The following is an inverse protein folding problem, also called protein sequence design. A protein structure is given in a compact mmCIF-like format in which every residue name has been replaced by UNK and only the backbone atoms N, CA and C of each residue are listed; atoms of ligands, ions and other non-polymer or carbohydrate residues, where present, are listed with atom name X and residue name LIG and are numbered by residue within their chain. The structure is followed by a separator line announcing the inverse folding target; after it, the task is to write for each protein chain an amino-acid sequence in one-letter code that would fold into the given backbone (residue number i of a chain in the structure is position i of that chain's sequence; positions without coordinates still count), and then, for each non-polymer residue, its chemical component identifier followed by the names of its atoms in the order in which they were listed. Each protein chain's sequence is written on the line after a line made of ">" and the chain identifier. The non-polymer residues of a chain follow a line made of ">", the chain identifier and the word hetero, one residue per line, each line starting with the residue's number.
data_IF_038059003885
#
_entry.id   IF_038059003885
#
_cell.length_a   1.000
_cell.length_b   1.000
_cell.length_c   1.000
_cell.angle_alpha   90.00
_cell.angle_beta   90.00
_cell.angle_gamma   90.00
#
_symmetry.space_group_name_H-M   'P 1'
#
loop_
_entity.id
_entity.type
_entity.pdbx_description
1 polymer ?
#
# COMPACT_ATOMS: atom_id res chain seq x y z
N UNK A 1 -44.56 -6.44 22.00
CA UNK A 1 -44.37 -4.98 21.79
C UNK A 1 -42.67 -4.82 21.79
N UNK A 2 -42.32 -4.95 20.71
CA UNK A 2 -40.91 -5.18 20.60
C UNK A 2 -40.32 -3.62 20.55
N UNK A 3 -39.24 -3.35 21.41
CA UNK A 3 -38.51 -2.68 21.33
C UNK A 3 -37.60 -2.22 20.39
N UNK A 4 -37.41 -1.44 19.49
CA UNK A 4 -36.57 -1.40 18.24
C UNK A 4 -35.23 -1.31 18.84
N UNK A 5 -34.31 -2.03 18.24
CA UNK A 5 -32.69 -1.94 18.30
C UNK A 5 -31.70 -0.66 17.45
N UNK A 6 -32.74 0.72 17.61
CA UNK A 6 -32.23 1.32 16.64
C UNK A 6 -31.35 2.59 17.07
N UNK A 7 -31.23 2.73 18.72
CA UNK A 7 -30.38 4.04 19.24
C UNK A 7 -29.38 3.54 20.50
N UNK A 8 -28.69 2.48 20.12
CA UNK A 8 -27.06 2.21 20.44
C UNK A 8 -26.26 1.99 19.39
N UNK A 9 -26.38 2.63 18.12
CA UNK A 9 -25.34 2.80 16.80
C UNK A 9 -24.95 3.82 16.91
N UNK A 10 -25.59 5.12 17.63
CA UNK A 10 -25.45 6.48 16.97
C UNK A 10 -24.25 7.00 18.15
N UNK A 11 -23.94 6.40 19.88
CA UNK A 11 -23.08 6.45 20.01
C UNK A 11 -21.60 5.81 19.78
N UNK A 12 -21.32 5.25 19.52
CA UNK A 12 -20.17 5.11 18.84
C UNK A 12 -18.92 5.69 17.76
N UNK A 13 -19.92 6.65 17.26
CA UNK A 13 -19.83 7.48 16.39
C UNK A 13 -18.89 8.55 16.94
N UNK A 14 -19.35 9.17 18.28
CA UNK A 14 -18.67 10.74 18.58
C UNK A 14 -18.21 10.45 19.91
N UNK A 15 -17.74 9.24 19.61
CA UNK A 15 -16.45 9.26 20.84
C UNK A 15 -14.91 8.85 20.24
N UNK A 16 -14.64 8.62 18.71
CA UNK A 16 -13.29 8.90 18.12
C UNK A 16 -13.43 10.24 17.86
N UNK A 17 -14.11 11.47 17.72
CA UNK A 17 -13.85 13.15 17.79
C UNK A 17 -13.52 13.71 19.09
N UNK A 18 -13.44 12.79 20.37
CA UNK A 18 -13.07 13.60 21.94
C UNK A 18 -11.47 13.38 21.74
N UNK A 19 -10.61 12.52 21.75
CA UNK A 19 -9.50 11.86 21.89
C UNK A 19 -8.37 12.66 20.89
N UNK A 20 -8.71 13.19 19.63
CA UNK A 20 -8.14 14.15 19.19
C UNK A 20 -7.42 14.97 19.94
N UNK A 21 -6.10 14.02 20.66
CA UNK A 21 -4.63 15.62 21.39
C UNK A 21 -4.59 16.20 20.13
N UNK A 22 -3.79 17.61 20.45
CA UNK A 22 -3.39 17.95 19.04
C UNK A 22 -2.40 17.11 19.15
N UNK A 23 -2.69 16.66 17.61
CA UNK A 23 -1.68 15.48 16.72
C UNK A 23 -0.97 16.41 16.70
N UNK A 24 0.49 16.57 16.81
CA UNK A 24 1.44 17.27 16.01
C UNK A 24 1.51 16.35 14.81
N UNK A 25 1.74 17.58 13.41
CA UNK A 25 1.90 16.94 12.13
C UNK A 25 2.50 15.65 11.58
N UNK A 26 3.48 15.27 12.95
CA UNK A 26 4.41 14.41 12.64
C UNK A 26 3.62 13.11 13.18
N UNK A 27 2.32 13.23 13.72
CA UNK A 27 1.01 11.59 13.87
C UNK A 27 0.40 11.69 12.72
N UNK A 28 0.51 12.66 11.87
CA UNK A 28 -0.50 12.25 10.14
C UNK A 28 0.23 11.27 9.51
N UNK A 29 1.71 11.12 9.39
CA UNK A 29 2.32 10.46 8.67
C UNK A 29 2.01 8.77 9.07
N UNK A 30 2.91 8.19 8.01
CA UNK A 30 3.31 6.78 8.96
C UNK A 30 4.94 7.03 9.20
N UNK A 31 4.93 6.09 10.08
CA UNK A 31 6.47 5.91 10.69
C UNK A 31 7.56 5.80 9.68
N UNK A 32 8.57 7.16 9.70
CA UNK A 32 9.80 7.11 8.75
C UNK A 32 9.55 7.71 7.29
N UNK A 33 7.97 8.31 7.30
CA UNK A 33 7.93 9.04 6.31
C UNK A 33 9.07 9.80 5.55
N UNK A 34 9.57 10.64 6.00
CA UNK A 34 10.35 11.42 5.67
C UNK A 34 11.83 11.25 5.04
N UNK A 35 12.45 9.87 6.05
CA UNK A 35 13.61 8.88 5.74
C UNK A 35 12.97 8.52 4.59
N UNK A 36 12.19 8.05 4.32
CA UNK A 36 11.54 6.92 2.91
C UNK A 36 11.95 7.56 1.67
N UNK A 37 12.41 6.77 0.54
CA UNK A 37 12.49 7.14 -0.80
C UNK A 37 10.62 8.11 -1.51
N UNK A 38 11.53 9.25 -1.89
CA UNK A 38 10.14 10.11 -2.27
C UNK A 38 10.37 10.19 -3.84
N UNK A 39 11.26 9.61 -4.69
CA UNK A 39 11.44 9.49 -6.12
C UNK A 39 12.02 7.80 -6.13
N UNK A 40 12.14 8.26 -7.82
CA UNK A 40 12.58 6.91 -7.94
C UNK A 40 14.26 6.50 -8.15
N UNK A 41 15.15 7.95 -8.25
CA UNK A 41 16.37 8.36 -8.11
C UNK A 41 16.84 8.04 -6.73
N UNK A 42 16.19 7.69 -5.62
CA UNK A 42 16.70 7.61 -4.15
C UNK A 42 16.62 6.08 -4.15
N UNK A 43 16.21 5.33 -5.16
CA UNK A 43 16.47 3.53 -5.20
C UNK A 43 17.88 3.31 -5.76
N UNK A 44 18.53 1.93 -5.47
CA UNK A 44 19.73 1.73 -6.42
C UNK A 44 18.99 1.21 -7.77
N UNK A 45 20.24 1.75 -8.39
CA UNK A 45 20.08 1.43 -10.21
C UNK A 45 20.96 -0.23 -10.73
N UNK A 46 20.07 -0.92 -11.07
CA UNK A 46 21.33 -2.13 -11.61
C UNK A 46 20.70 -2.47 -13.17
N UNK A 47 21.60 -2.69 -13.89
CA UNK A 47 21.36 -2.67 -15.39
C UNK A 47 20.30 -1.68 -15.84
N UNK A 48 20.03 -0.54 -15.81
CA UNK A 48 19.01 0.49 -16.02
C UNK A 48 17.37 0.46 -15.55
N UNK A 49 17.52 -0.71 -14.04
CA UNK A 49 16.48 -1.09 -13.56
C UNK A 49 16.28 -0.25 -12.19
N UNK A 50 15.49 0.48 -11.42
CA UNK A 50 15.34 0.69 -10.03
C UNK A 50 15.21 -0.81 -9.32
N UNK A 51 15.83 -0.76 -8.68
CA UNK A 51 15.32 -2.29 -7.21
C UNK A 51 14.86 -1.44 -5.82
N UNK A 52 13.92 -2.03 -5.81
CA UNK A 52 13.51 -1.69 -4.23
C UNK A 52 13.34 -2.88 -3.96
N UNK A 53 14.05 -2.90 -2.35
CA UNK A 53 13.91 -3.78 -1.49
C UNK A 53 12.60 -3.69 -0.89
N UNK A 54 11.61 -4.35 -1.10
CA UNK A 54 10.00 -4.38 -0.54
C UNK A 54 9.73 -4.91 0.57
N UNK A 55 11.55 -6.03 0.82
CA UNK A 55 11.42 -6.70 2.13
C UNK A 55 12.16 -6.05 3.44
N UNK A 56 12.39 -4.43 2.98
CA UNK A 56 12.63 -3.69 4.17
C UNK A 56 11.60 -2.19 3.83
N UNK A 57 11.70 -1.85 5.65
CA UNK A 57 9.92 -0.84 5.75
C UNK A 57 10.08 0.50 4.95
N UNK A 58 11.32 1.26 5.54
CA UNK A 58 11.79 2.44 4.26
C UNK A 58 11.21 2.30 3.16
N UNK A 59 12.21 1.13 2.33
CA UNK A 59 11.79 1.07 1.12
C UNK A 59 10.55 0.54 0.48
N UNK A 60 9.43 0.20 0.88
CA UNK A 60 8.44 -0.03 0.48
C UNK A 60 7.46 1.07 0.88
N UNK A 61 7.27 1.72 1.84
CA UNK A 61 6.60 2.88 2.31
C UNK A 61 7.38 3.66 1.31
N UNK A 62 8.28 3.98 0.61
CA UNK A 62 8.55 5.06 -0.16
C UNK A 62 7.81 4.69 -1.64
N UNK A 63 7.72 3.00 -1.97
CA UNK A 63 7.05 3.08 -3.27
C UNK A 63 5.27 3.73 -2.89
N UNK A 64 4.79 3.77 -1.60
CA UNK A 64 3.13 4.41 -1.88
C UNK A 64 3.71 6.19 -1.41
N UNK A 65 4.82 6.22 -1.25
CA UNK A 65 5.14 7.72 -1.53
C UNK A 65 5.18 8.31 -2.89
N UNK A 66 6.03 7.80 -3.41
CA UNK A 66 5.68 7.85 -5.13
C UNK A 66 4.50 7.95 -5.21
N UNK A 67 3.79 6.84 -5.14
CA UNK A 67 2.40 6.69 -5.89
C UNK A 67 1.37 7.77 -5.54
N UNK A 68 1.79 7.91 -4.28
CA UNK A 68 0.76 9.19 -3.71
C UNK A 68 1.52 10.85 -4.37
N UNK A 69 3.00 11.00 -4.54
CA UNK A 69 3.40 12.09 -5.48
C UNK A 69 2.83 12.05 -6.96
N UNK A 70 2.75 11.06 -7.97
CA UNK A 70 2.27 10.85 -9.18
C UNK A 70 1.05 10.85 -9.44
N UNK A 71 0.47 10.50 -8.45
CA UNK A 71 -1.32 10.47 -8.69
C UNK A 71 -1.58 12.20 -8.14
N UNK A 72 -0.58 12.85 -7.33
CA UNK A 72 -1.63 14.48 -6.68
C UNK A 72 -1.83 15.42 -7.76
N UNK A 73 -1.86 15.30 -8.48
CA UNK A 73 -2.22 15.79 -9.75
C UNK A 73 -3.74 15.90 -9.69
N UNK A 74 -3.89 14.54 -9.75
CA UNK A 74 -4.91 14.01 -10.54
C UNK A 74 -6.72 14.10 -9.18
N UNK A 75 -6.09 14.50 -7.85
CA UNK A 75 -6.71 14.71 -6.69
C UNK A 75 -6.75 15.81 -6.45
N UNK A 76 -6.13 16.71 -6.83
CA UNK A 76 -5.55 18.31 -6.49
C UNK A 76 -7.68 18.90 -6.82
N UNK A 77 -8.13 18.81 -7.59
CA UNK A 77 -9.99 18.91 -7.76
C UNK A 77 -10.52 18.65 -6.32
N UNK A 78 -9.99 17.67 -5.38
CA UNK A 78 -10.41 17.36 -4.73
C UNK A 78 -10.50 18.21 -3.39
N UNK A 79 -8.95 18.08 -3.24
CA UNK A 79 -8.33 19.33 -1.87
C UNK A 79 -6.94 19.59 -2.21
N UNK A 80 -6.77 21.25 -1.90
CA UNK A 80 -5.37 20.94 -2.01
C UNK A 80 -4.02 19.79 -0.71
N UNK A 81 -3.23 19.82 -1.22
CA UNK A 81 -1.75 19.30 -0.36
C UNK A 81 -1.92 17.68 -0.95
N UNK A 82 -3.08 17.30 -1.50
CA UNK A 82 -3.15 16.21 -1.19
C UNK A 82 -3.80 15.07 -0.70
N UNK A 83 -4.37 16.06 0.43
CA UNK A 83 -5.01 15.65 1.50
C UNK A 83 -5.81 14.55 0.87
N UNK A 84 -7.01 14.72 0.23
CA UNK A 84 -7.94 13.92 -0.38
C UNK A 84 -7.56 12.83 -1.13
N UNK A 85 -6.08 12.47 -1.24
CA UNK A 85 -5.57 11.58 -1.88
C UNK A 85 -6.28 9.88 -1.57
N UNK A 86 -7.36 9.14 -1.94
CA UNK A 86 -7.77 8.31 -1.70
C UNK A 86 -6.55 7.04 -1.84
N UNK A 87 -5.93 6.85 -2.19
CA UNK A 87 -4.31 5.87 -1.95
C UNK A 87 -3.87 5.79 -0.42
N UNK A 88 -4.10 6.96 0.47
CA UNK A 88 -3.41 7.20 1.46
C UNK A 88 -3.54 6.36 2.68
N UNK A 89 -4.62 5.41 2.38
CA UNK A 89 -5.11 4.26 3.28
C UNK A 89 -3.92 2.98 2.99
N UNK A 90 -3.37 3.38 2.24
CA UNK A 90 -2.08 1.94 1.68
C UNK A 90 -1.00 2.05 2.69
N UNK A 91 -0.73 3.71 2.41
CA UNK A 91 0.30 4.23 3.01
C UNK A 91 0.20 3.80 4.74
N UNK A 92 -0.92 4.40 5.35
CA UNK A 92 -1.19 4.51 6.51
C UNK A 92 -1.33 2.94 7.28
N UNK A 93 -2.40 2.32 6.49
CA UNK A 93 -2.15 0.51 6.80
C UNK A 93 -0.97 -0.34 6.87
N UNK A 94 0.30 0.52 6.07
CA UNK A 94 1.68 -0.43 6.06
C UNK A 94 2.13 0.54 7.36
N UNK A 95 2.19 1.79 7.51
CA UNK A 95 2.55 2.50 8.62
C UNK A 95 2.18 1.61 9.98
N UNK A 96 0.95 1.44 10.30
CA UNK A 96 -0.16 0.71 11.68
C UNK A 96 0.61 -0.55 11.51
N UNK A 97 0.98 -1.50 10.67
CA UNK A 97 1.59 -2.86 10.65
C UNK A 97 2.86 -2.66 10.97
N UNK A 98 3.50 -1.88 10.81
CA UNK A 98 5.02 -1.85 11.29
C UNK A 98 5.01 -1.34 12.26
N UNK A 99 4.58 -0.10 13.14
CA UNK A 99 4.61 0.37 14.53
C UNK A 99 3.93 -0.73 15.43
N UNK A 100 3.21 -1.75 14.89
CA UNK A 100 2.63 -2.82 15.84
C UNK A 100 3.10 -3.95 15.60
N UNK A 101 4.50 -3.80 15.07
CA UNK A 101 5.27 -5.02 14.96
C UNK A 101 4.41 -6.32 14.16
N UNK A 102 3.60 -5.94 13.65
CA UNK A 102 2.70 -7.11 12.53
C UNK A 102 3.40 -7.06 11.55
N UNK A 103 4.71 -6.96 10.82
CA UNK A 103 5.30 -6.95 9.49
C UNK A 103 6.59 -7.74 10.46
N UNK A 104 6.74 -7.97 11.62
CA UNK A 104 7.79 -8.72 11.82
C UNK A 104 7.74 -10.27 12.33
N UNK A 105 9.04 -11.42 12.22
CA UNK A 105 8.70 -12.69 12.65
C UNK A 105 7.69 -12.78 13.30
N UNK A 106 6.66 -13.34 13.33
CA UNK A 106 5.83 -14.32 14.38
C UNK A 106 6.32 -15.15 14.96
N UNK A 107 7.80 -15.73 14.64
CA UNK A 107 7.85 -17.63 14.87
C UNK A 107 8.80 -17.55 15.68
N UNK A 108 9.67 -16.20 15.92
CA UNK A 108 10.79 -15.96 16.86
C UNK A 108 12.36 -16.75 16.40
N UNK A 109 12.32 -17.70 14.78
CA UNK A 109 13.15 -17.98 14.04
C UNK A 109 14.23 -16.82 13.71
N UNK A 110 14.10 -16.01 13.35
CA UNK A 110 14.81 -14.72 13.14
C UNK A 110 14.05 -13.49 14.33
N UNK A 111 15.64 -12.47 14.09
CA UNK A 111 14.88 -10.82 14.56
C UNK A 111 14.46 -10.14 13.70
N UNK A 112 13.74 -10.43 13.00
CA UNK A 112 13.58 -9.71 11.61
C UNK A 112 12.31 -8.41 11.88
N UNK A 113 12.56 -7.54 11.80
CA UNK A 113 11.17 -6.81 12.34
C UNK A 113 11.50 -6.61 13.90
N UNK A 114 12.55 -7.11 14.82
CA UNK A 114 12.38 -7.04 16.17
C UNK A 114 13.03 -6.11 16.55
N UNK A 115 13.04 -5.70 17.67
CA UNK A 115 14.40 -4.28 18.16
C UNK A 115 15.28 -4.57 18.67
N UNK A 116 15.73 -5.91 18.82
CA UNK A 116 17.13 -6.60 18.92
C UNK A 116 17.95 -6.64 17.69
N UNK A 117 17.09 -7.02 16.29
CA UNK A 117 17.77 -7.33 15.42
C UNK A 117 17.36 -6.00 14.30
N UNK A 118 17.14 -6.71 13.29
CA UNK A 118 16.83 -5.76 12.18
C UNK A 118 15.15 -5.26 11.86
N UNK A 119 15.05 -4.21 12.97
CA UNK A 119 13.64 -3.69 13.34
C UNK A 119 13.18 -3.40 11.62
N UNK A 120 13.52 -2.96 10.79
CA UNK A 120 13.63 -2.05 9.51
C UNK A 120 13.37 -3.73 8.69
N UNK A 121 13.90 -4.51 8.75
CA UNK A 121 13.26 -5.75 8.03
C UNK A 121 11.82 -5.92 7.98
N UNK A 122 10.73 -6.46 7.08
CA UNK A 122 9.78 -7.08 6.63
C UNK A 122 9.88 -8.80 6.87
N UNK A 123 9.61 -9.59 7.64
CA UNK A 123 9.43 -10.65 7.26
C UNK A 123 8.09 -11.74 6.88
N UNK A 124 8.91 -12.49 5.94
CA UNK A 124 7.84 -13.37 5.01
C UNK A 124 7.47 -14.38 5.49
N UNK A 125 7.71 -14.40 7.06
CA UNK A 125 6.94 -15.31 7.95
C UNK A 125 4.99 -14.56 8.43
N UNK A 126 5.89 -12.82 8.53
CA UNK A 126 3.98 -12.31 8.94
C UNK A 126 3.51 -12.65 7.64
N UNK A 127 1.83 -13.41 8.23
CA UNK A 127 0.76 -13.03 7.25
C UNK A 127 0.32 -11.43 6.87
N UNK A 128 0.70 -10.62 7.83
CA UNK A 128 0.24 -9.41 7.32
C UNK A 128 1.57 -8.60 6.74
N UNK A 129 2.33 -9.07 6.55
CA UNK A 129 3.31 -8.22 5.80
C UNK A 129 3.16 -8.82 4.33
N UNK A 130 2.53 -10.50 4.24
CA UNK A 130 2.39 -10.77 3.05
C UNK A 130 0.85 -10.52 2.64
N UNK A 131 0.28 -10.52 3.10
CA UNK A 131 -1.18 -9.73 2.75
C UNK A 131 -1.11 -8.52 2.35
N UNK A 132 -0.57 -7.61 3.02
CA UNK A 132 0.27 -6.15 2.71
C UNK A 132 0.99 -6.19 1.25
N UNK A 133 1.36 -7.58 1.12
CA UNK A 133 2.97 -7.50 -0.34
C UNK A 133 1.36 -7.04 -1.46
N UNK A 134 0.43 -8.07 -1.47
CA UNK A 134 -0.50 -7.46 -2.61
C UNK A 134 -1.08 -5.94 -2.86
N UNK A 135 -1.25 -5.52 -1.40
CA UNK A 135 -1.74 -3.60 -1.49
C UNK A 135 -0.57 -3.40 -1.66
N UNK A 136 0.57 -3.58 -1.77
CA UNK A 136 1.84 -2.97 -1.85
C UNK A 136 2.16 -3.03 -3.30
N UNK A 137 2.36 -3.82 -4.23
CA UNK A 137 2.99 -4.36 -5.12
C UNK A 137 2.09 -3.94 -6.28
N UNK A 138 1.14 -4.41 -6.48
CA UNK A 138 -0.25 -4.41 -7.37
C UNK A 138 -0.76 -3.18 -8.13
N UNK A 139 -0.47 -1.87 -6.65
CA UNK A 139 -1.14 -0.68 -6.92
C UNK A 139 0.21 -0.01 -7.55
N UNK A 140 1.62 -0.07 -7.29
CA UNK A 140 2.31 0.11 -7.48
C UNK A 140 3.13 -0.27 -8.96
N UNK A 141 2.58 -1.46 -9.26
CA UNK A 141 2.96 -1.83 -10.43
C UNK A 141 1.73 -1.40 -11.90
N UNK A 142 0.44 -1.81 -11.20
CA UNK A 142 -0.42 -0.95 -11.60
C UNK A 142 -0.19 0.38 -12.28
N UNK A 143 0.11 1.37 -11.60
CA UNK A 143 0.30 2.82 -12.01
C UNK A 143 1.47 2.86 -12.74
N UNK A 144 2.71 1.90 -12.59
CA UNK A 144 3.78 2.21 -13.80
C UNK A 144 3.19 1.87 -14.89
N UNK A 145 2.61 0.76 -14.87
CA UNK A 145 1.40 -0.03 -16.10
C UNK A 145 0.62 0.77 -17.55
N UNK A 146 0.16 1.92 -15.97
CA UNK A 146 -1.20 2.45 -16.80
C UNK A 146 0.04 3.91 -17.06
N UNK A 147 1.12 4.29 -16.95
CA UNK A 147 1.98 5.38 -17.56
C UNK A 147 2.21 6.31 -16.30
N UNK A 148 1.08 6.70 -15.12
CA UNK A 148 0.88 7.75 -14.04
C UNK A 148 2.11 7.66 -13.42
N UNK A 149 3.26 6.65 -13.24
CA UNK A 149 4.41 6.89 -12.53
C UNK A 149 5.57 7.23 -13.93
N UNK A 150 5.63 7.52 -14.97
CA UNK A 150 6.56 8.11 -15.86
C UNK A 150 7.88 7.81 -16.15
N UNK A 151 7.88 6.50 -15.92
CA UNK A 151 8.47 5.42 -16.10
C UNK A 151 8.65 4.08 -17.02
N UNK A 152 9.28 3.46 -17.57
CA UNK A 152 8.99 2.41 -18.36
C UNK A 152 8.54 0.91 -17.71
N UNK A 153 8.09 0.10 -17.54
CA UNK A 153 6.93 -1.21 -17.40
C UNK A 153 8.34 -2.18 -16.84
N UNK A 154 9.21 -1.76 -17.59
CA UNK A 154 10.90 -2.22 -17.50
C UNK A 154 12.08 -1.80 -16.84
N UNK A 155 11.70 -0.73 -16.68
CA UNK A 155 12.68 0.09 -15.72
C UNK A 155 12.25 0.01 -13.82
N UNK A 156 11.71 -1.01 -13.68
CA UNK A 156 11.57 -1.24 -12.20
C UNK A 156 11.21 -2.85 -11.61
N UNK A 157 11.68 -3.24 -10.70
CA UNK A 157 11.61 -4.37 -10.39
C UNK A 157 11.97 -4.13 -8.29
N UNK A 158 11.10 -5.27 -8.10
CA UNK A 158 11.37 -5.37 -6.58
C UNK A 158 11.97 -6.57 -6.07
N UNK A 159 12.66 -6.78 -4.93
CA UNK A 159 13.38 -7.93 -4.66
C UNK A 159 12.62 -8.88 -4.18
N UNK A 160 13.12 -9.90 -4.43
CA UNK A 160 11.96 -11.40 -3.82
C UNK A 160 12.64 -11.48 -2.41
N UNK A 161 11.64 -12.22 -1.61
CA UNK A 161 12.15 -12.55 0.02
C UNK A 161 13.16 -13.83 -0.43
N UNK A 162 13.39 -14.55 0.69
CA UNK A 162 14.49 -15.32 1.03
C UNK A 162 13.66 -16.45 0.61
N UNK A 163 12.34 -16.49 1.11
CA UNK A 163 11.60 -17.90 0.83
C UNK A 163 9.95 -17.70 0.51
N UNK A 164 9.60 -18.62 -0.24
CA UNK A 164 8.02 -18.40 -0.91
C UNK A 164 8.35 -17.39 -2.05
N UNK A 165 8.88 -17.41 -2.65
CA UNK A 165 9.12 -16.74 -3.95
C UNK A 165 8.52 -16.71 -4.76
N UNK A 166 7.41 -18.38 -4.71
CA UNK A 166 6.98 -17.98 -6.16
C UNK A 166 5.23 -17.75 -6.06
N UNK A 167 5.01 -17.66 -4.17
CA UNK A 167 4.25 -16.86 -4.24
C UNK A 167 3.72 -15.02 -4.08
N UNK A 168 4.38 -14.54 -5.13
CA UNK A 168 4.80 -13.35 -4.99
C UNK A 168 5.25 -13.18 -6.87
N UNK A 169 4.61 -11.94 -7.27
CA UNK A 169 5.43 -10.86 -8.57
C UNK A 169 6.14 -10.00 -8.19
N UNK A 170 7.13 -10.01 -9.05
CA UNK A 170 8.42 -8.70 -9.04
C UNK A 170 8.48 -7.65 -9.78
N UNK A 171 7.64 -7.48 -10.98
CA UNK A 171 7.68 -6.40 -12.16
C UNK A 171 6.48 -6.60 -12.29
N UNK A 172 6.35 -5.56 -13.39
CA UNK A 172 4.80 -5.60 -14.16
C UNK A 172 4.18 -6.89 -15.23
N UNK A 173 5.40 -7.33 -15.77
CA UNK A 173 5.08 -8.99 -16.80
C UNK A 173 4.76 -10.03 -16.21
N UNK A 174 5.72 -9.87 -14.71
CA UNK A 174 5.26 -11.34 -13.75
C UNK A 174 3.48 -10.84 -13.14
N UNK A 175 3.34 -9.37 -12.16
CA UNK A 175 2.21 -9.51 -12.09
C UNK A 175 0.75 -9.12 -12.93
N UNK A 176 1.29 -9.00 -13.97
CA UNK A 176 0.41 -9.34 -15.02
C UNK A 176 -0.07 -11.15 -15.24
N UNK A 177 0.81 -11.73 -15.38
CA UNK A 177 1.21 -13.06 -15.71
C UNK A 177 0.24 -14.02 -14.60
N UNK A 178 0.75 -13.50 -13.44
CA UNK A 178 0.38 -14.52 -12.15
C UNK A 178 -0.74 -13.75 -11.70
N UNK A 179 -0.76 -12.32 -11.71
CA UNK A 179 -2.20 -11.79 -11.22
C UNK A 179 -3.16 -10.85 -12.10
N UNK A 180 -3.63 -11.26 -13.22
CA UNK A 180 -4.07 -10.17 -14.68
C UNK A 180 -5.01 -9.98 -13.87
N UNK A 181 -6.02 -10.37 -13.12
CA UNK A 181 -7.53 -9.62 -12.67
C UNK A 181 -7.03 -8.94 -11.68
N UNK A 182 -6.63 -8.81 -10.70
CA UNK A 182 -6.35 -7.65 -10.11
C UNK A 182 -5.27 -6.51 -10.69
N UNK A 183 -4.53 -7.24 -11.66
CA UNK A 183 -3.45 -5.63 -12.22
C UNK A 183 -4.69 -4.98 -13.36
N UNK A 184 -6.14 -5.79 -13.81
CA UNK A 184 -6.64 -5.04 -14.42
C UNK A 184 -7.88 -3.95 -14.01
N UNK A 185 -8.05 -4.38 -12.48
CA UNK A 185 -9.05 -3.97 -11.69
C UNK A 185 -8.11 -2.34 -11.54
N UNK A 186 -6.77 -2.70 -10.74
CA UNK A 186 -6.07 -1.72 -10.88
C UNK A 186 -6.05 -0.54 -11.89
N UNK A 187 -5.37 -1.22 -13.24
CA UNK A 187 -5.66 -0.57 -14.03
C UNK A 187 -6.90 0.50 -14.84
N UNK A 188 -7.98 -0.03 -14.27
CA UNK A 188 -9.24 0.35 -14.53
C UNK A 188 -9.55 1.54 -13.86
N UNK A 189 -8.95 1.27 -12.19
CA UNK A 189 -9.32 2.44 -11.60
C UNK A 189 -8.35 3.67 -11.72
N UNK A 190 -7.15 3.29 -12.34
CA UNK A 190 -6.16 4.67 -12.28
C UNK A 190 -6.62 5.28 -14.16
N UNK A 191 -7.37 4.45 -14.92
CA UNK A 191 -7.62 4.84 -15.83
C UNK A 191 -8.77 5.99 -15.53
N UNK A 192 -10.03 5.93 -14.85
CA UNK A 192 -10.49 6.70 -13.81
C UNK A 192 -9.94 7.66 -13.24
N UNK A 193 -8.88 6.99 -12.35
CA UNK A 193 -8.22 8.99 -12.02
C UNK A 193 -7.40 9.69 -12.82
N UNK A 194 -7.27 8.79 -13.95
CA UNK A 194 -6.91 10.24 -15.07
C UNK A 194 -7.94 11.13 -15.79
N UNK A 195 -9.09 10.69 -15.94
CA UNK A 195 -10.48 11.06 -16.21
C UNK A 195 -10.58 12.20 -15.39
N UNK A 196 -11.04 13.32 -15.85
CA UNK A 196 -11.45 14.85 -15.01
C UNK A 196 -12.85 14.41 -14.53
N UNK A 197 -13.49 13.58 -15.30
CA UNK A 197 -15.45 13.41 -15.36
C UNK A 197 -15.83 12.96 -13.90
N UNK A 198 -14.35 11.92 -13.43
CA UNK A 198 -14.79 10.88 -11.85
C UNK A 198 -14.77 12.07 -10.69
N UNK A 199 -16.10 12.02 -10.09
CA UNK A 199 -16.26 12.31 -8.66
C UNK A 199 -15.19 11.10 -7.78
N UNK A 200 -15.50 12.06 -6.63
CA UNK A 200 -14.50 10.87 -5.03
C UNK A 200 -15.17 9.46 -5.29
N UNK A 201 -16.55 9.62 -4.96
CA UNK A 201 -17.48 8.53 -4.92
C UNK A 201 -17.32 7.44 -5.96
N UNK A 202 -17.38 7.78 -7.20
CA UNK A 202 -16.95 6.68 -8.23
C UNK A 202 -15.65 6.56 -8.30
N UNK A 203 -14.33 7.51 -7.90
CA UNK A 203 -13.05 6.36 -8.02
C UNK A 203 -12.99 5.24 -6.48
N UNK A 204 -13.98 5.81 -5.33
CA UNK A 204 -13.41 4.69 -4.56
C UNK A 204 -14.13 3.55 -5.11
N UNK A 205 -15.18 3.33 -5.74
CA UNK A 205 -15.95 1.87 -6.11
C UNK A 205 -15.17 1.60 -6.85
N UNK A 206 -13.94 1.90 -8.01
CA UNK A 206 -13.08 1.38 -8.54
C UNK A 206 -11.88 0.76 -7.56
N UNK A 207 -11.45 1.95 -6.45
CA UNK A 207 -10.32 1.40 -6.03
C UNK A 207 -10.76 0.65 -4.68
N UNK A 208 -11.98 0.32 -4.56
CA UNK A 208 -12.36 -0.93 -3.70
C UNK A 208 -12.25 -1.98 -4.11
N UNK A 209 -13.01 -1.96 -5.44
CA UNK A 209 -13.06 -3.33 -6.30
C UNK A 209 -11.70 -3.82 -6.42
N UNK A 210 -10.58 -3.57 -7.04
CA UNK A 210 -9.10 -3.58 -7.10
C UNK A 210 -8.40 -4.14 -5.67
N UNK A 211 -8.76 -2.99 -4.60
CA UNK A 211 -8.42 -3.63 -2.89
C UNK A 211 -8.89 -4.66 -2.47
N UNK A 212 -10.40 -5.36 -2.38
CA UNK A 212 -11.01 -6.53 -2.30
C UNK A 212 -10.07 -7.61 -3.06
N UNK A 213 -9.97 -7.27 -4.65
CA UNK A 213 -9.78 -8.83 -5.75
C UNK A 213 -7.59 -8.68 -5.01
N UNK A 214 -7.13 -7.59 -4.50
CA UNK A 214 -6.04 -8.15 -4.19
C UNK A 214 -5.97 -8.69 -3.26
N UNK A 215 -6.59 -8.60 -1.84
CA UNK A 215 -6.89 -9.25 -0.93
C UNK A 215 -7.36 -10.62 -1.24
N UNK A 216 -8.56 -10.99 -1.70
CA UNK A 216 -9.10 -12.67 -2.25
C UNK A 216 -8.12 -13.45 -2.90
N UNK A 217 -6.85 -12.94 -3.74
CA UNK A 217 -5.85 -13.34 -3.93
C UNK A 217 -4.59 -13.55 -2.72
N UNK A 218 -4.13 -12.81 -2.58
CA UNK A 218 -3.79 -12.86 -1.41
C UNK A 218 -3.96 -13.73 -0.34
N UNK A 219 -5.35 -14.02 0.18
CA UNK A 219 -6.60 -14.63 1.22
C UNK A 219 -5.90 -16.04 0.63
N UNK A 220 -6.07 -16.72 -1.14
CA UNK A 220 -6.00 -17.77 -1.03
C UNK A 220 -4.68 -17.91 -1.07
N UNK A 221 -3.35 -17.36 -1.32
CA UNK A 221 -2.33 -17.82 -1.34
C UNK A 221 -1.37 -17.81 0.05
N UNK A 222 -2.03 -17.35 1.38
CA UNK A 222 -1.56 -17.57 2.22
C UNK A 222 -2.68 -18.00 3.63
N UNK A 223 -3.98 -18.77 3.05
CA UNK A 223 -5.03 -19.22 3.62
C UNK A 223 -4.00 -20.84 4.04
N UNK A 224 -3.79 -20.76 5.38
CA UNK A 224 -3.61 -22.20 6.11
C UNK A 224 -5.64 -22.37 6.44
#
# INVERSE_FOLDING_TARGET
>A
MAFSLSWACVIFGCIFASLAGTSSISEAYPPLWKESPGQFSDYNVENGKYIINVWHYPERLGTYKILLNKTAKYFEKFAPENEQNILWGLAVQHGWQYHTGRLADPTQTTDCGHESGDHLCISVDSWSADINYYLSAMPFFAAVDSGIMGISSDNVTVLPPSKDQMSFCYNVSSCHSSFPEVMKKWNEFYQHVKSNSSNCDDLLKYLWAAHVSSLEVARKNFHN
#
